data_IF_342903861693
#
_entry.id   IF_342903861693
#
_cell.length_a   1.000
_cell.length_b   1.000
_cell.length_c   1.000
_cell.angle_alpha   90.00
_cell.angle_beta   90.00
_cell.angle_gamma   90.00
#
_symmetry.space_group_name_H-M   'P 1'
#
loop_
_entity.id
_entity.type
_entity.pdbx_description
1 polymer ?
#
# COMPACT_ATOMS: atom_id res chain seq x y z
N UNK A 1 -106.43 9.80 -20.49
CA UNK A 1 -105.59 9.56 -19.16
C UNK A 1 -104.44 8.62 -19.44
N UNK A 2 -103.17 9.14 -19.84
CA UNK A 2 -101.78 8.23 -20.02
C UNK A 2 -100.94 9.09 -19.34
N UNK A 3 -100.54 7.52 -18.46
CA UNK A 3 -99.85 7.66 -17.41
C UNK A 3 -98.04 7.40 -18.35
N UNK A 4 -97.29 8.64 -18.01
CA UNK A 4 -95.98 8.40 -18.37
C UNK A 4 -94.93 7.73 -17.53
N UNK A 5 -94.46 6.64 -17.74
CA UNK A 5 -93.41 6.33 -16.60
C UNK A 5 -92.05 6.50 -17.25
N UNK A 6 -91.47 7.22 -16.63
CA UNK A 6 -89.69 7.96 -16.32
C UNK A 6 -88.96 7.18 -16.16
N UNK A 7 -88.56 6.29 -16.93
CA UNK A 7 -87.25 5.01 -16.49
C UNK A 7 -85.54 5.76 -16.38
N UNK A 8 -85.54 5.89 -15.13
CA UNK A 8 -83.70 6.63 -14.70
C UNK A 8 -82.96 5.80 -15.01
N UNK A 9 -82.12 6.02 -15.81
CA UNK A 9 -80.86 5.17 -16.02
C UNK A 9 -79.63 5.66 -15.05
N UNK A 10 -79.66 4.95 -13.71
CA UNK A 10 -78.21 5.15 -13.19
C UNK A 10 -76.90 4.65 -13.62
N UNK A 11 -75.93 5.40 -14.39
CA UNK A 11 -74.52 4.76 -15.36
C UNK A 11 -73.86 4.80 -14.00
N UNK A 12 -73.50 3.61 -13.40
CA UNK A 12 -72.78 3.24 -12.49
C UNK A 12 -71.51 3.38 -13.05
N UNK A 13 -70.41 4.48 -13.18
CA UNK A 13 -68.99 4.51 -13.43
C UNK A 13 -68.13 4.03 -12.75
N UNK A 14 -67.83 2.62 -13.38
CA UNK A 14 -66.43 2.30 -12.14
C UNK A 14 -65.68 2.24 -12.79
N UNK A 15 -64.63 3.40 -11.68
CA UNK A 15 -63.71 4.05 -11.51
C UNK A 15 -63.01 2.54 -11.62
N UNK A 16 -61.93 2.33 -12.56
CA UNK A 16 -61.14 1.26 -12.84
C UNK A 16 -59.24 2.32 -12.68
N UNK A 17 -59.70 2.31 -11.08
CA UNK A 17 -58.01 2.75 -11.18
C UNK A 17 -56.89 1.76 -11.21
N UNK A 18 -56.11 1.95 -12.24
CA UNK A 18 -54.99 1.44 -12.86
C UNK A 18 -53.94 0.96 -11.36
N UNK A 19 -54.24 -0.56 -10.92
CA UNK A 19 -53.25 -1.14 -10.04
C UNK A 19 -51.89 -0.90 -10.25
N UNK A 20 -50.91 0.05 -9.88
CA UNK A 20 -49.42 0.31 -10.02
C UNK A 20 -48.86 -1.23 -9.48
N UNK A 21 -48.76 -2.02 -10.10
CA UNK A 21 -47.82 -2.79 -9.52
C UNK A 21 -46.27 -2.30 -9.08
N UNK A 22 -46.53 -1.49 -7.75
CA UNK A 22 -45.44 -1.69 -7.32
C UNK A 22 -44.54 -2.75 -7.43
N UNK A 23 -43.67 -2.59 -8.15
CA UNK A 23 -42.99 -3.36 -8.18
C UNK A 23 -41.87 -3.28 -6.79
N UNK A 24 -42.27 -4.26 -5.71
CA UNK A 24 -41.43 -5.20 -5.06
C UNK A 24 -40.01 -5.22 -4.60
N UNK A 25 -39.60 -3.98 -4.16
CA UNK A 25 -37.90 -4.30 -4.03
C UNK A 25 -37.87 -5.31 -3.65
N UNK A 26 -36.53 -6.24 -4.74
CA UNK A 26 -36.97 -7.57 -4.39
C UNK A 26 -35.41 -8.33 -4.10
N UNK A 27 -35.25 -7.45 -2.64
CA UNK A 27 -33.79 -8.03 -1.87
C UNK A 27 -34.04 -9.47 -1.88
N UNK A 28 -32.91 -10.13 -1.26
CA UNK A 28 -32.90 -11.74 -0.94
C UNK A 28 -33.91 -11.68 0.53
N UNK A 29 -34.76 -12.71 0.25
CA UNK A 29 -35.64 -13.11 1.38
C UNK A 29 -35.15 -13.38 2.58
N UNK A 30 -33.72 -14.15 2.44
CA UNK A 30 -32.44 -15.12 3.27
C UNK A 30 -31.58 -15.53 2.59
N UNK A 31 -30.33 -15.08 3.67
CA UNK A 31 -28.81 -15.34 2.75
C UNK A 31 -28.65 -16.78 3.33
N UNK A 32 -29.70 -17.77 4.23
CA UNK A 32 -29.19 -19.00 4.83
C UNK A 32 -28.37 -20.02 3.71
N UNK A 33 -29.54 -20.26 2.61
CA UNK A 33 -28.93 -21.64 1.51
C UNK A 33 -27.35 -21.03 1.06
N UNK A 34 -27.13 -19.89 0.87
CA UNK A 34 -26.19 -19.53 0.25
C UNK A 34 -24.79 -19.58 1.33
N UNK A 35 -24.96 -19.15 2.75
CA UNK A 35 -24.11 -19.05 3.61
C UNK A 35 -23.73 -20.68 3.70
N UNK A 36 -24.80 -21.41 3.97
CA UNK A 36 -24.74 -22.83 4.29
C UNK A 36 -23.74 -23.60 2.93
N UNK A 37 -23.90 -23.28 1.88
CA UNK A 37 -23.29 -23.68 0.99
C UNK A 37 -21.73 -23.22 0.60
N UNK A 38 -21.73 -22.24 0.92
CA UNK A 38 -20.41 -21.44 0.50
C UNK A 38 -19.22 -21.57 2.33
N UNK A 39 -19.96 -21.66 3.50
CA UNK A 39 -19.43 -21.69 4.55
C UNK A 39 -18.22 -22.90 4.89
N UNK A 40 -18.55 -24.47 4.52
CA UNK A 40 -17.62 -25.12 4.35
C UNK A 40 -15.92 -24.62 3.91
N UNK A 41 -16.11 -24.13 3.17
CA UNK A 41 -14.84 -23.45 1.98
C UNK A 41 -14.28 -21.94 3.03
N UNK A 42 -14.85 -21.70 3.77
CA UNK A 42 -14.17 -20.41 4.48
C UNK A 42 -13.64 -21.01 5.94
N UNK A 43 -12.33 -20.57 6.55
CA UNK A 43 -12.08 -21.19 7.49
C UNK A 43 -10.62 -20.55 8.54
N UNK A 44 -10.72 -20.11 9.20
CA UNK A 44 -10.47 -19.64 10.47
C UNK A 44 -8.87 -20.13 10.70
N UNK A 45 -8.09 -19.14 10.31
CA UNK A 45 -6.29 -18.83 10.64
C UNK A 45 -5.88 -18.48 11.65
N UNK A 46 -5.30 -19.66 12.26
CA UNK A 46 -4.46 -19.14 13.27
C UNK A 46 -3.51 -19.02 13.62
N UNK A 47 -2.50 -18.00 14.02
CA UNK A 47 -0.76 -18.31 13.94
C UNK A 47 -0.03 -18.10 15.09
N UNK A 48 1.09 -18.33 15.29
CA UNK A 48 1.62 -18.08 16.42
C UNK A 48 3.29 -17.73 16.14
N UNK A 49 3.91 -16.57 16.58
CA UNK A 49 4.60 -16.11 16.34
C UNK A 49 6.29 -15.55 17.48
N UNK A 50 7.18 -15.27 17.31
CA UNK A 50 7.51 -14.49 18.25
C UNK A 50 8.09 -13.14 17.86
N UNK A 51 7.87 -12.19 18.22
CA UNK A 51 8.59 -10.70 17.61
C UNK A 51 9.25 -10.07 18.69
N UNK A 52 10.19 -9.86 18.11
CA UNK A 52 11.75 -9.16 18.47
C UNK A 52 11.32 -7.87 18.74
N UNK A 53 11.28 -7.13 19.44
CA UNK A 53 10.84 -6.28 19.66
C UNK A 53 12.10 -5.08 19.87
N UNK A 54 12.98 -5.31 18.40
CA UNK A 54 13.42 -3.58 17.96
C UNK A 54 13.04 -2.47 18.48
N UNK A 55 12.99 -1.50 18.82
CA UNK A 55 12.18 -0.52 19.06
C UNK A 55 12.00 0.84 18.13
N UNK A 56 11.87 0.44 16.90
CA UNK A 56 11.03 1.02 15.67
C UNK A 56 9.42 0.24 15.85
N UNK A 57 8.44 1.30 15.70
CA UNK A 57 6.94 0.58 15.68
C UNK A 57 6.41 -0.01 14.15
N UNK A 58 6.84 -1.16 13.83
CA UNK A 58 5.94 -1.50 13.19
C UNK A 58 4.64 -1.41 13.56
N UNK A 59 3.71 -1.08 12.36
CA UNK A 59 2.01 -1.45 13.07
C UNK A 59 1.89 -2.33 13.52
N UNK A 60 1.26 -3.01 14.46
CA UNK A 60 0.68 -4.20 14.45
C UNK A 60 -0.72 -4.24 14.27
N UNK A 61 -1.02 -5.79 14.10
CA UNK A 61 -2.61 -6.15 13.63
C UNK A 61 -3.65 -5.00 14.71
N UNK A 62 -3.00 -5.39 15.95
CA UNK A 62 -3.23 -3.92 16.90
C UNK A 62 -3.98 -2.44 16.12
N UNK A 63 -2.86 -1.54 15.72
CA UNK A 63 -2.86 -0.68 14.66
C UNK A 63 -3.58 -0.40 13.66
N UNK A 64 -4.11 -1.81 12.81
CA UNK A 64 -4.81 -1.53 11.54
C UNK A 64 -6.26 -1.21 12.17
N UNK A 65 -6.40 -2.02 13.67
CA UNK A 65 -8.37 -1.57 13.65
C UNK A 65 -8.09 -0.28 14.93
N UNK A 66 -7.16 0.24 15.17
CA UNK A 66 -7.13 0.80 16.51
C UNK A 66 -6.39 2.64 15.86
N UNK A 67 -6.89 3.78 15.48
CA UNK A 67 -6.13 4.82 15.07
C UNK A 67 -6.68 6.01 16.61
N UNK A 68 -5.50 6.62 16.39
CA UNK A 68 -4.11 6.77 17.47
C UNK A 68 -4.78 7.35 18.95
N UNK A 69 -4.12 6.27 19.58
CA UNK A 69 -3.69 6.52 21.08
C UNK A 69 -2.38 6.11 21.36
N UNK A 70 -1.24 6.89 21.91
CA UNK A 70 0.04 7.12 22.25
C UNK A 70 -0.09 6.12 23.57
N UNK A 71 0.49 5.15 23.49
CA UNK A 71 1.26 4.37 24.98
C UNK A 71 2.35 4.56 25.32
N UNK A 72 2.92 4.76 26.39
CA UNK A 72 4.50 4.86 26.56
C UNK A 72 5.08 4.20 26.11
N UNK A 73 5.82 3.76 25.26
CA UNK A 73 6.78 2.40 25.22
C UNK A 73 7.45 1.68 26.54
N UNK A 74 7.03 0.25 26.21
CA UNK A 74 7.33 -0.34 27.05
C UNK A 74 8.87 -1.07 26.76
N UNK A 75 10.13 -1.59 27.59
CA UNK A 75 10.87 -2.05 27.09
C UNK A 75 11.38 -3.31 26.45
N UNK A 76 12.70 -3.48 25.44
CA UNK A 76 12.93 -4.73 24.87
C UNK A 76 12.06 -5.84 26.14
N UNK A 77 11.25 -6.70 25.05
CA UNK A 77 11.13 -8.18 25.46
C UNK A 77 10.71 -9.15 24.37
N UNK A 78 10.91 -10.58 24.08
CA UNK A 78 10.12 -11.10 23.14
C UNK A 78 8.69 -11.64 23.70
N UNK A 79 8.03 -11.02 23.10
CA UNK A 79 6.75 -11.70 23.14
C UNK A 79 5.94 -12.87 22.14
N UNK A 80 5.65 -13.83 22.63
CA UNK A 80 4.77 -14.42 21.84
C UNK A 80 3.72 -13.61 21.56
N UNK A 81 3.12 -13.75 20.45
CA UNK A 81 1.69 -13.79 20.06
C UNK A 81 1.27 -14.49 19.19
N UNK A 82 -0.24 -14.23 19.46
CA UNK A 82 -1.62 -15.22 18.66
C UNK A 82 -2.48 -14.02 17.78
N UNK A 83 -2.07 -14.48 16.54
CA UNK A 83 -3.41 -13.60 15.55
C UNK A 83 -4.52 -14.49 15.01
N UNK A 84 -5.05 -13.96 14.75
CA UNK A 84 -6.75 -14.47 14.32
C UNK A 84 -6.93 -14.11 13.14
N UNK A 85 -7.34 -14.96 11.80
CA UNK A 85 -8.51 -13.94 10.93
C UNK A 85 -8.89 -15.41 10.30
N UNK A 86 -9.49 -15.02 9.03
CA UNK A 86 -10.30 -15.84 8.25
C UNK A 86 -9.28 -16.51 6.85
N UNK A 87 -9.60 -16.95 6.26
CA UNK A 87 -9.39 -17.61 4.79
C UNK A 87 -10.67 -18.14 4.23
N UNK A 88 -9.93 -18.61 2.84
CA UNK A 88 -11.05 -19.16 1.80
C UNK A 88 -9.80 -20.57 1.12
N UNK A 89 -10.51 -21.36 1.01
CA UNK A 89 -10.28 -22.46 0.02
C UNK A 89 -10.63 -22.47 -1.22
N UNK A 90 -9.51 -21.92 -2.09
CA UNK A 90 -9.67 -21.90 -3.34
C UNK A 90 -9.63 -23.10 -4.62
N UNK A 91 -8.96 -23.86 -4.17
CA UNK A 91 -8.54 -25.25 -5.07
C UNK A 91 -8.86 -26.61 -4.50
N UNK A 92 -9.30 -27.95 -4.73
CA UNK A 92 -9.63 -28.96 -4.34
C UNK A 92 -8.32 -29.27 -3.41
N UNK A 93 -6.78 -29.35 -3.96
CA UNK A 93 -5.55 -29.48 -3.14
C UNK A 93 -5.02 -28.44 -2.32
N UNK A 94 -5.64 -27.83 -1.27
CA UNK A 94 -5.49 -26.80 -0.80
C UNK A 94 -4.83 -25.62 -0.80
N UNK A 95 -5.11 -24.99 -1.83
CA UNK A 95 -4.29 -23.38 -1.82
C UNK A 95 -5.62 -22.43 -1.05
N UNK A 96 -5.71 -21.83 -0.39
CA UNK A 96 -5.85 -20.79 0.77
C UNK A 96 -5.56 -19.20 0.51
N UNK A 97 -6.56 -18.60 0.44
CA UNK A 97 -6.52 -16.89 0.08
C UNK A 97 -6.24 -16.60 1.65
N UNK A 98 -5.81 -15.47 2.38
CA UNK A 98 -5.71 -14.77 3.27
C UNK A 98 -5.26 -13.20 3.17
N UNK A 99 -5.25 -12.67 3.95
CA UNK A 99 -4.42 -11.28 4.16
C UNK A 99 -3.11 -11.92 4.61
N UNK A 100 -2.39 -10.78 3.86
CA UNK A 100 -1.06 -10.42 4.88
C UNK A 100 -0.44 -10.47 5.79
N UNK A 101 -1.32 -9.34 6.56
CA UNK A 101 -1.26 -9.08 8.15
C UNK A 101 -1.69 -10.44 8.67
N UNK A 102 -2.64 -11.21 8.37
CA UNK A 102 -3.18 -12.50 9.44
C UNK A 102 -2.21 -13.52 9.73
N UNK A 103 -0.78 -13.33 8.35
CA UNK A 103 0.10 -14.45 8.78
C UNK A 103 1.32 -14.07 8.72
N UNK A 104 1.48 -12.58 8.45
CA UNK A 104 2.60 -11.69 9.10
C UNK A 104 3.56 -12.44 10.13
N UNK A 105 4.92 -12.32 10.07
CA UNK A 105 5.63 -12.75 11.22
C UNK A 105 5.68 -14.21 11.76
N UNK A 106 4.20 -14.96 10.89
CA UNK A 106 3.77 -16.34 11.46
C UNK A 106 5.09 -17.59 12.02
N UNK A 107 5.50 -17.77 12.53
CA UNK A 107 6.35 -19.15 12.63
C UNK A 107 5.94 -20.35 12.23
N UNK A 108 4.44 -20.76 12.83
CA UNK A 108 3.45 -21.51 12.65
C UNK A 108 1.52 -21.00 12.49
N UNK A 109 1.35 -21.92 11.36
CA UNK A 109 0.27 -21.14 10.53
C UNK A 109 -0.60 -22.81 10.88
N UNK A 110 -1.66 -22.49 11.24
CA UNK A 110 -3.31 -23.74 11.60
C UNK A 110 -3.84 -23.39 11.30
N UNK A 111 -5.28 -23.87 9.87
CA UNK A 111 -6.05 -23.60 9.62
C UNK A 111 -7.12 -24.76 10.16
N UNK A 112 -8.56 -24.11 10.10
CA UNK A 112 -9.75 -24.75 11.12
C UNK A 112 -10.91 -24.63 10.27
N UNK A 113 -11.45 -25.82 9.87
CA UNK A 113 -12.61 -25.73 8.96
C UNK A 113 -13.60 -25.81 9.67
N UNK A 114 -14.89 -25.38 9.22
CA UNK A 114 -15.95 -25.12 10.37
C UNK A 114 -16.67 -26.59 10.56
N UNK A 115 -16.28 -28.05 10.07
CA UNK A 115 -16.59 -29.02 10.92
C UNK A 115 -15.31 -29.63 11.85
N UNK A 116 -14.43 -28.91 12.17
CA UNK A 116 -13.47 -28.70 13.29
C UNK A 116 -11.95 -30.02 12.61
N UNK A 117 -12.18 -29.81 11.53
CA UNK A 117 -11.05 -30.18 11.04
C UNK A 117 -9.55 -29.11 11.06
N UNK A 118 -8.96 -29.78 11.11
CA UNK A 118 -7.37 -29.03 11.73
C UNK A 118 -6.60 -29.45 10.84
N UNK A 119 -5.76 -28.73 10.13
CA UNK A 119 -4.25 -29.09 9.04
C UNK A 119 -3.56 -27.58 9.47
N UNK A 120 -2.03 -27.84 9.61
CA UNK A 120 -0.82 -27.54 9.26
C UNK A 120 -1.21 -26.49 8.50
N UNK A 121 -1.04 -25.22 7.98
CA UNK A 121 -0.69 -24.55 6.49
C UNK A 121 1.01 -24.21 6.61
N UNK A 122 1.04 -24.14 4.86
CA UNK A 122 2.22 -23.05 4.83
C UNK A 122 2.21 -22.34 4.18
N UNK A 123 2.98 -21.17 4.47
CA UNK A 123 2.52 -20.23 3.56
C UNK A 123 3.84 -19.95 2.18
N UNK A 124 3.17 -19.88 1.30
CA UNK A 124 3.79 -19.97 -0.07
C UNK A 124 4.41 -18.71 -0.71
N UNK A 125 3.47 -17.73 -0.50
CA UNK A 125 4.02 -16.33 -0.69
C UNK A 125 3.07 -15.64 -0.21
N UNK A 126 3.10 -14.38 -0.25
CA UNK A 126 2.50 -13.02 -0.06
C UNK A 126 2.74 -11.49 -0.91
N UNK A 127 1.79 -10.74 -0.61
CA UNK A 127 2.53 -9.45 -1.16
C UNK A 127 1.93 -8.69 -0.07
N UNK A 128 2.63 -7.72 0.60
CA UNK A 128 2.40 -6.69 1.52
C UNK A 128 1.56 -5.55 0.95
N UNK A 129 1.71 -4.93 -0.52
CA UNK A 129 1.35 -3.97 -0.99
C UNK A 129 -0.03 -4.04 -0.80
N UNK A 130 -0.80 -5.36 -1.64
CA UNK A 130 -2.15 -5.74 -1.54
C UNK A 130 -2.51 -6.49 -0.27
N UNK A 131 -1.91 -6.45 0.65
CA UNK A 131 -2.43 -7.19 1.99
C UNK A 131 -3.50 -8.91 1.37
N UNK A 132 -2.58 -9.35 1.07
CA UNK A 132 -2.68 -10.57 -0.37
C UNK A 132 -1.95 -11.89 0.48
N UNK A 133 -2.25 -13.07 1.14
CA UNK A 133 -1.32 -14.59 1.48
C UNK A 133 -1.53 -15.62 0.82
N UNK A 134 -1.04 -16.92 0.24
CA UNK A 134 -1.08 -17.90 -0.19
C UNK A 134 -0.96 -19.10 0.32
N UNK A 135 -1.46 -19.29 0.84
CA UNK A 135 -0.92 -20.66 1.89
C UNK A 135 -1.71 -22.36 1.21
N UNK A 136 -1.12 -23.28 1.84
CA UNK A 136 -1.46 -24.24 1.22
C UNK A 136 -1.44 -25.06 2.44
N UNK A 137 -2.54 -26.29 2.79
CA UNK A 137 -2.53 -27.05 3.23
C UNK A 137 -2.41 -28.65 2.52
N UNK A 138 -2.23 -29.63 3.33
CA UNK A 138 -2.26 -30.89 2.54
C UNK A 138 -3.46 -31.61 3.20
N UNK A 139 -4.44 -31.25 1.92
CA UNK A 139 -5.93 -32.10 1.91
C UNK A 139 -6.32 -32.41 0.58
N UNK A 140 -7.38 -33.30 0.33
CA UNK A 140 -7.58 -33.76 -0.91
C UNK A 140 -9.14 -33.67 -0.82
N UNK A 141 -9.85 -33.15 -2.14
CA UNK A 141 -11.08 -33.07 -2.33
C UNK A 141 -11.92 -31.74 -1.19
N UNK A 142 -10.79 -30.90 -1.01
CA UNK A 142 -11.49 -30.10 0.12
C UNK A 142 -12.10 -29.33 -0.40
N UNK A 143 -13.43 -28.81 0.32
CA UNK A 143 -14.55 -27.49 -0.75
C UNK A 143 -13.81 -26.44 -1.21
N UNK A 144 -13.88 -25.56 -1.88
CA UNK A 144 -13.84 -24.81 -2.60
C UNK A 144 -14.33 -23.27 -3.32
N UNK A 145 -14.20 -22.60 -3.33
CA UNK A 145 -14.82 -21.07 -3.83
C UNK A 145 -14.54 -20.88 -5.28
N UNK A 146 -15.53 -20.19 -6.03
CA UNK A 146 -15.02 -19.75 -7.01
C UNK A 146 -14.49 -17.61 -7.05
N UNK A 147 -13.53 -17.39 -7.62
CA UNK A 147 -13.59 -15.90 -7.87
C UNK A 147 -14.59 -15.71 -9.16
N UNK A 148 -15.36 -14.73 -8.31
CA UNK A 148 -16.41 -13.76 -9.34
C UNK A 148 -15.87 -13.04 -9.49
N UNK A 149 -16.54 -11.88 -10.80
CA UNK A 149 -16.11 -11.02 -11.51
C UNK A 149 -16.11 -9.38 -10.66
N UNK A 150 -15.74 -9.15 -10.10
CA UNK A 150 -15.72 -7.78 -8.98
C UNK A 150 -15.88 -6.62 -10.06
N UNK A 151 -15.72 -6.32 -11.32
CA UNK A 151 -16.19 -5.53 -12.09
C UNK A 151 -17.30 -5.23 -12.32
N UNK A 152 -18.15 -6.53 -11.76
CA UNK A 152 -19.77 -6.44 -12.40
C UNK A 152 -20.46 -5.84 -10.93
N UNK A 153 -19.94 -5.77 -10.14
CA UNK A 153 -20.20 -5.03 -8.97
C UNK A 153 -20.85 -4.10 -8.42
N UNK A 154 -22.03 -3.82 -8.66
CA UNK A 154 -22.52 -2.36 -8.61
C UNK A 154 -22.95 -1.70 -7.05
N UNK A 155 -22.24 -0.49 -6.85
CA UNK A 155 -23.14 0.26 -5.73
C UNK A 155 -24.57 -0.24 -5.46
N UNK A 156 -25.16 -0.62 -4.28
CA UNK A 156 -26.33 -1.08 -3.57
C UNK A 156 -26.87 -2.52 -4.23
N UNK A 157 -25.41 -3.07 -4.85
CA UNK A 157 -25.66 -4.86 -5.21
C UNK A 157 -25.71 -5.52 -3.55
N UNK A 158 -26.04 -6.48 -3.08
CA UNK A 158 -26.22 -7.14 -1.85
C UNK A 158 -25.31 -8.07 -2.23
N UNK A 159 -24.46 -7.91 -0.71
CA UNK A 159 -23.08 -8.56 -0.57
C UNK A 159 -23.15 -9.38 0.65
N UNK A 160 -22.59 -10.42 0.98
CA UNK A 160 -22.88 -11.00 2.46
C UNK A 160 -21.06 -11.30 2.42
N UNK A 161 -20.56 -11.27 3.34
CA UNK A 161 -19.20 -11.70 4.52
C UNK A 161 -19.05 -13.01 5.11
N UNK A 162 -18.30 -13.24 4.94
CA UNK A 162 -18.01 -14.52 5.38
C UNK A 162 -16.71 -14.41 6.39
N UNK A 163 -16.51 -14.81 7.66
CA UNK A 163 -15.34 -15.13 8.14
C UNK A 163 -15.64 -16.72 9.66
N UNK A 164 -14.78 -17.14 10.29
CA UNK A 164 -14.75 -18.26 11.30
C UNK A 164 -13.63 -17.65 12.55
N UNK A 165 -14.06 -16.31 12.65
CA UNK A 165 -13.31 -15.80 14.12
C UNK A 165 -13.77 -17.59 15.36
N UNK A 166 -12.45 -17.61 16.09
CA UNK A 166 -12.39 -18.51 16.78
C UNK A 166 -12.77 -20.52 16.58
N UNK A 167 -12.91 -20.20 15.21
CA UNK A 167 -13.50 -21.87 14.56
C UNK A 167 -14.36 -22.42 15.33
N UNK A 168 -15.38 -21.74 15.03
CA UNK A 168 -17.14 -22.00 16.32
C UNK A 168 -18.19 -21.62 14.93
N UNK A 169 -17.89 -22.14 13.75
CA UNK A 169 -18.46 -22.39 12.72
C UNK A 169 -19.13 -21.24 11.80
N UNK A 170 -18.42 -20.40 12.01
CA UNK A 170 -18.55 -19.42 11.24
C UNK A 170 -19.06 -17.76 11.57
N UNK A 171 -19.31 -16.74 11.02
CA UNK A 171 -20.07 -15.66 11.08
C UNK A 171 -19.90 -14.70 9.84
N UNK A 172 -21.70 -15.23 10.09
CA UNK A 172 -22.20 -14.17 8.32
C UNK A 172 -22.28 -12.82 8.80
N UNK A 173 -22.16 -11.62 8.04
CA UNK A 173 -22.74 -10.60 7.76
C UNK A 173 -23.38 -9.92 6.46
N UNK A 174 -24.10 -9.80 6.29
CA UNK A 174 -24.59 -9.11 5.11
C UNK A 174 -25.12 -7.46 5.00
N UNK A 175 -24.41 -7.04 3.75
CA UNK A 175 -24.84 -5.99 3.49
C UNK A 175 -24.78 -5.54 1.98
N UNK A 176 -24.16 -4.30 1.80
CA UNK A 176 -24.83 -3.59 -0.16
C UNK A 176 -22.85 -3.25 -0.19
N UNK A 177 -22.73 -3.51 -1.33
CA UNK A 177 -21.69 -2.26 -1.93
C UNK A 177 -21.86 -1.21 -2.04
N UNK A 178 -21.23 -0.14 -1.43
CA UNK A 178 -21.60 0.60 -1.08
C UNK A 178 -20.76 1.74 -1.41
N UNK A 179 -19.34 1.47 -2.01
CA UNK A 179 -18.62 2.27 -3.16
C UNK A 179 -17.89 1.55 -3.64
N UNK A 180 -16.72 2.00 -4.74
CA UNK A 180 -15.94 1.21 -5.53
C UNK A 180 -14.59 2.28 -5.30
N UNK A 181 -13.34 1.65 -5.73
CA UNK A 181 -12.51 2.47 -6.18
C UNK A 181 -11.90 3.11 -4.74
N UNK A 182 -11.88 2.71 -3.62
CA UNK A 182 -11.87 3.40 -2.68
C UNK A 182 -10.10 3.04 -2.08
N UNK A 183 -9.36 4.38 -1.55
CA UNK A 183 -8.17 4.51 -1.72
C UNK A 183 -8.12 5.17 -0.52
N UNK A 184 -7.48 3.96 0.42
CA UNK A 184 -7.22 4.65 2.00
C UNK A 184 -5.37 5.12 1.92
N UNK A 185 -4.73 4.96 1.40
CA UNK A 185 -3.59 5.95 1.51
C UNK A 185 -2.12 4.29 1.16
N UNK A 186 -2.29 3.07 0.37
CA UNK A 186 -1.69 2.20 -0.29
C UNK A 186 -1.48 2.92 -1.33
N UNK A 187 -0.46 2.37 -2.42
CA UNK A 187 -0.09 2.90 -3.69
C UNK A 187 -1.03 2.28 -4.63
N UNK A 188 -1.70 0.68 -4.05
CA UNK A 188 -2.14 -0.03 -4.63
C UNK A 188 -3.57 -0.44 -4.35
N UNK A 189 -4.16 0.60 -3.80
CA UNK A 189 -5.51 0.53 -2.91
C UNK A 189 -6.42 1.23 -4.22
N UNK A 190 -7.06 -0.39 -4.16
CA UNK A 190 -8.81 -0.46 -5.07
C UNK A 190 -9.73 -1.19 -4.64
N UNK A 191 -9.94 -0.87 -2.86
CA UNK A 191 -11.12 -1.47 -2.52
C UNK A 191 -12.69 -1.44 -2.95
N UNK A 192 -13.48 -2.31 -2.55
CA UNK A 192 -14.65 -2.43 -2.11
C UNK A 192 -15.15 -1.73 -0.95
N UNK A 193 -15.96 -0.80 -0.85
CA UNK A 193 -16.57 -0.48 0.27
C UNK A 193 -17.68 -1.05 0.69
N UNK A 194 -18.26 -1.50 1.91
CA UNK A 194 -19.15 -2.30 2.26
C UNK A 194 -19.91 -1.94 3.60
N UNK A 195 -21.01 -1.92 4.41
CA UNK A 195 -21.57 -1.89 5.18
C UNK A 195 -22.04 -3.06 5.98
N UNK A 196 -21.94 -4.09 5.30
CA UNK A 196 -21.33 -5.59 5.75
C UNK A 196 -20.93 -5.40 6.86
N UNK A 197 -21.19 -5.88 8.20
CA UNK A 197 -19.97 -6.11 9.25
C UNK A 197 -18.71 -6.90 9.04
N UNK A 198 -17.24 -5.86 8.71
CA UNK A 198 -16.51 -6.28 8.92
C UNK A 198 -15.84 -5.95 10.27
N UNK A 199 -15.58 -7.23 11.06
CA UNK A 199 -14.81 -6.91 12.18
C UNK A 199 -13.82 -7.91 12.87
N UNK A 200 -12.42 -8.24 13.53
CA UNK A 200 -11.56 -8.48 13.97
C UNK A 200 -12.74 -10.30 13.99
N UNK A 201 -11.33 -10.71 12.87
CA UNK A 201 -12.05 -12.58 12.36
C UNK A 201 -12.72 -12.81 11.51
N UNK A 202 -12.92 -11.98 10.65
CA UNK A 202 -13.37 -11.68 8.86
C UNK A 202 -12.94 -11.41 8.66
N UNK A 203 -11.18 -10.84 8.88
CA UNK A 203 -10.44 -10.16 7.33
C UNK A 203 -9.50 -11.61 7.01
N UNK A 204 -9.08 -11.41 6.15
CA UNK A 204 -9.03 -12.66 5.07
C UNK A 204 -10.01 -13.08 4.79
N UNK A 205 -11.19 -13.08 5.12
CA UNK A 205 -12.57 -14.17 4.38
C UNK A 205 -13.21 -13.61 3.26
N UNK A 206 -13.83 -14.33 2.78
CA UNK A 206 -15.00 -13.93 1.33
C UNK A 206 -15.66 -13.01 1.55
N UNK A 207 -15.71 -11.92 0.62
CA UNK A 207 -16.82 -11.01 -0.07
C UNK A 207 -17.45 -11.65 -0.92
N UNK A 208 -19.34 -11.80 -0.87
CA UNK A 208 -19.59 -13.14 -1.65
C UNK A 208 -20.84 -12.06 -2.23
N UNK A 209 -21.15 -12.35 -3.61
CA UNK A 209 -22.52 -11.60 -4.53
C UNK A 209 -23.33 -12.71 -4.13
N UNK A 210 -24.50 -12.49 -4.60
CA UNK A 210 -26.08 -13.65 -4.36
C UNK A 210 -25.82 -14.39 -5.03
N UNK A 211 -25.18 -14.82 -5.88
CA UNK A 211 -24.28 -16.13 -6.70
C UNK A 211 -23.76 -16.98 -5.77
N UNK A 212 -22.94 -16.79 -4.61
CA UNK A 212 -21.82 -17.44 -4.09
C UNK A 212 -20.35 -17.01 -4.53
N UNK A 213 -20.36 -16.41 -5.21
CA UNK A 213 -19.62 -16.07 -6.14
C UNK A 213 -18.46 -14.74 -5.21
N UNK A 214 -17.29 -15.44 -5.03
CA UNK A 214 -16.39 -14.55 -4.50
C UNK A 214 -15.75 -13.20 -5.22
N UNK A 215 -16.48 -11.98 -4.97
CA UNK A 215 -16.08 -10.56 -5.56
C UNK A 215 -15.09 -9.69 -4.63
N UNK A 216 -14.45 -10.04 -3.73
CA UNK A 216 -13.50 -9.34 -2.73
C UNK A 216 -13.28 -10.24 -1.35
N UNK A 217 -12.13 -9.96 -1.08
CA UNK A 217 -11.08 -10.15 0.12
C UNK A 217 -11.73 -9.71 1.31
N UNK A 218 -12.10 -9.61 2.90
CA UNK A 218 -12.53 -8.58 3.54
C UNK A 218 -11.15 -8.74 4.00
N UNK A 219 -10.82 -7.18 4.35
CA UNK A 219 -9.56 -6.45 4.54
C UNK A 219 -9.59 -6.11 6.04
N UNK A 220 -10.15 -4.52 5.70
CA UNK A 220 -9.78 -3.73 7.15
C UNK A 220 -11.06 -2.72 7.79
N UNK A 221 -11.29 -2.07 8.34
CA UNK A 221 -12.15 -1.13 8.64
C UNK A 221 -11.74 -0.01 9.08
N UNK A 222 -12.82 0.88 8.61
CA UNK A 222 -12.66 2.27 9.47
C UNK A 222 -12.85 2.69 10.55
N UNK A 223 -13.04 2.80 11.84
CA UNK A 223 -13.44 2.91 12.94
C UNK A 223 -12.89 3.41 13.89
N UNK A 224 -13.45 4.49 14.49
CA UNK A 224 -12.62 5.34 16.12
C UNK A 224 -12.45 4.38 17.56
N UNK A 225 -13.22 2.52 17.50
CA UNK A 225 -13.55 2.34 18.50
C UNK A 225 -13.06 0.95 18.17
N UNK A 226 -12.18 0.57 16.79
CA UNK A 226 -12.33 -0.83 16.92
C UNK A 226 -12.88 -1.69 15.95
N UNK A 227 -14.49 -1.43 16.53
CA UNK A 227 -15.47 -2.26 16.06
C UNK A 227 -16.45 -1.10 14.54
N UNK A 228 -16.93 -2.03 13.87
CA UNK A 228 -17.72 -2.36 12.79
C UNK A 228 -18.80 -1.10 12.95
N UNK A 229 -18.50 0.11 12.30
CA UNK A 229 -19.61 1.47 11.81
C UNK A 229 -20.22 1.14 10.93
N UNK A 230 -20.08 0.40 9.96
CA UNK A 230 -20.83 -0.22 9.13
C UNK A 230 -19.73 0.67 7.03
N UNK A 231 -18.60 0.50 7.60
CA UNK A 231 -17.43 1.34 6.77
C UNK A 231 -16.60 -0.08 6.98
N UNK A 232 -16.75 -0.72 6.23
CA UNK A 232 -15.63 -1.54 5.60
C UNK A 232 -15.51 -2.05 4.52
N UNK A 233 -14.09 -2.91 4.10
CA UNK A 233 -13.54 -2.14 2.91
C UNK A 233 -12.87 -4.45 2.53
N UNK A 234 -12.84 -4.43 1.38
CA UNK A 234 -12.67 -5.53 0.79
C UNK A 234 -11.95 -5.53 -0.73
N UNK A 235 -10.21 -6.32 -0.68
CA UNK A 235 -9.83 -6.33 -1.90
C UNK A 235 -10.59 -7.14 -3.13
N UNK A 236 -10.72 -5.94 -4.45
CA UNK A 236 -11.34 -6.77 -5.10
C UNK A 236 -11.25 -8.07 -5.92
N UNK A 237 -12.39 -9.23 -6.32
CA UNK A 237 -11.96 -10.40 -6.72
C UNK A 237 -10.57 -10.33 -8.10
N UNK A 238 -11.11 -9.06 -8.70
CA UNK A 238 -10.24 -9.50 -9.88
C UNK A 238 -8.61 -8.81 -9.97
N UNK A 239 -8.68 -7.76 -8.70
CA UNK A 239 -7.16 -7.61 -8.32
C UNK A 239 -6.65 -8.53 -7.49
N UNK A 240 -7.53 -9.62 -6.15
CA UNK A 240 -6.96 -10.60 -5.58
C UNK A 240 -6.63 -11.71 -6.84
N UNK A 241 -7.60 -12.03 -7.44
CA UNK A 241 -6.84 -13.19 -8.58
C UNK A 241 -5.53 -13.19 -9.14
N UNK A 242 -5.65 -12.10 -9.90
CA UNK A 242 -4.54 -11.61 -11.03
C UNK A 242 -3.01 -11.71 -9.44
N UNK A 243 -3.44 -11.02 -8.40
CA UNK A 243 -1.68 -11.38 -7.34
C UNK A 243 -2.01 -12.78 -6.94
N UNK A 244 -3.17 -13.47 -6.77
CA UNK A 244 -2.82 -15.01 -6.65
C UNK A 244 -2.11 -16.03 -7.00
N UNK A 245 -2.78 -15.81 -8.64
CA UNK A 245 -2.01 -16.36 -9.88
C UNK A 245 -0.63 -16.06 -10.30
N UNK A 246 -0.31 -14.94 -9.93
CA UNK A 246 1.70 -14.57 -9.53
C UNK A 246 2.04 -15.26 -8.50
N UNK A 247 1.56 -15.40 -7.30
CA UNK A 247 2.22 -15.63 -6.10
C UNK A 247 1.96 -17.77 -6.31
N UNK A 248 0.97 -18.27 -6.73
CA UNK A 248 0.83 -19.50 -7.15
C UNK A 248 2.06 -19.88 -8.39
N UNK A 249 2.50 -18.79 -9.05
CA UNK A 249 3.88 -19.74 -10.27
C UNK A 249 4.96 -19.10 -10.16
N UNK A 250 4.87 -18.19 -9.34
CA UNK A 250 6.64 -17.14 -9.59
C UNK A 250 6.76 -17.17 -8.26
N UNK A 251 5.88 -17.59 -7.31
CA UNK A 251 6.21 -17.19 -5.83
C UNK A 251 6.94 -15.55 -5.40
N UNK A 252 6.53 -14.43 -6.33
CA UNK A 252 6.41 -12.90 -6.15
C UNK A 252 5.92 -12.21 -7.17
N UNK A 253 4.99 -11.36 -6.44
CA UNK A 253 4.82 -10.22 -7.55
C UNK A 253 5.85 -9.17 -8.29
N UNK A 254 5.42 -9.90 -9.29
CA UNK A 254 6.42 -8.37 -10.44
C UNK A 254 5.71 -7.67 -10.89
N UNK A 255 5.93 -6.03 -10.63
CA UNK A 255 5.03 -5.28 -11.14
C UNK A 255 5.81 -3.86 -12.10
N UNK A 256 5.73 -3.64 -13.13
CA UNK A 256 6.23 -2.49 -13.91
C UNK A 256 6.66 -1.76 -13.26
N UNK A 257 7.66 -0.54 -13.64
CA UNK A 257 7.70 0.34 -12.71
C UNK A 257 8.41 1.84 -13.87
N UNK A 258 8.01 2.96 -13.48
CA UNK A 258 8.47 3.75 -14.18
C UNK A 258 10.22 4.71 -13.38
N UNK A 259 9.76 4.45 -12.27
CA UNK A 259 10.51 4.88 -11.15
C UNK A 259 10.50 6.84 -11.28
N UNK A 260 9.11 6.93 -10.81
CA UNK A 260 8.88 8.36 -10.35
C UNK A 260 8.32 8.94 -9.32
N UNK A 261 8.77 9.95 -8.64
CA UNK A 261 7.72 10.40 -7.53
C UNK A 261 6.93 11.20 -7.09
N UNK A 262 6.19 11.10 -7.01
CA UNK A 262 4.80 11.86 -7.79
C UNK A 262 4.09 12.48 -6.70
N UNK A 263 2.86 13.43 -7.31
CA UNK A 263 2.44 14.37 -6.28
C UNK A 263 0.99 15.21 -7.03
N UNK A 264 0.17 15.20 -5.93
CA UNK A 264 -1.24 15.61 -6.50
C UNK A 264 -1.06 17.04 -7.14
N UNK A 265 -1.66 16.90 -8.08
CA UNK A 265 -1.79 18.39 -8.97
C UNK A 265 -3.09 19.00 -8.12
N UNK A 266 -2.70 19.85 -7.76
CA UNK A 266 -3.61 21.16 -7.32
C UNK A 266 -4.26 22.26 -8.16
N UNK A 267 -5.34 22.89 -8.01
CA UNK A 267 -5.68 23.79 -8.82
C UNK A 267 -4.91 24.84 -8.84
N UNK A 268 -4.23 25.39 -7.68
CA UNK A 268 -3.04 26.33 -8.39
C UNK A 268 -1.88 25.74 -8.74
N UNK A 269 -1.65 24.66 -8.99
CA UNK A 269 -0.41 23.79 -9.75
C UNK A 269 -0.87 23.99 -10.98
N UNK A 270 -2.39 23.35 -11.50
CA UNK A 270 -3.06 23.35 -12.47
C UNK A 270 -2.89 24.77 -13.59
N UNK A 271 -3.45 25.68 -12.85
CA UNK A 271 -3.35 27.17 -13.00
C UNK A 271 -1.83 27.34 -13.36
N UNK A 272 -1.31 27.26 -12.74
CA UNK A 272 0.38 27.59 -12.63
C UNK A 272 1.21 27.49 -14.17
N UNK A 273 0.87 25.82 -14.62
CA UNK A 273 1.56 24.92 -15.44
C UNK A 273 0.45 25.25 -16.81
N UNK A 274 -0.52 26.11 -16.52
CA UNK A 274 -1.76 26.83 -17.86
C UNK A 274 -2.39 24.94 -18.01
N UNK A 275 -2.63 24.34 -17.01
CA UNK A 275 -3.88 23.11 -17.74
C UNK A 275 -5.02 23.75 -17.41
N UNK A 276 -5.78 22.67 -18.16
CA UNK A 276 -7.06 23.13 -18.09
C UNK A 276 -8.14 22.84 -17.15
N UNK A 277 -7.72 21.34 -16.26
CA UNK A 277 -8.59 21.06 -15.99
C UNK A 277 -7.21 20.56 -14.49
N UNK A 278 -7.59 20.17 -13.48
CA UNK A 278 -7.07 19.53 -12.06
C UNK A 278 -6.98 18.36 -12.43
N UNK A 279 -5.76 17.47 -12.96
CA UNK A 279 -5.94 15.76 -13.53
C UNK A 279 -4.24 15.67 -13.64
N UNK A 280 -4.15 14.38 -14.01
CA UNK A 280 -2.54 13.55 -13.75
C UNK A 280 -2.03 13.79 -12.33
N UNK A 281 -0.67 13.11 -12.91
CA UNK A 281 0.47 13.24 -11.51
C UNK A 281 1.95 14.02 -12.00
N UNK A 282 1.94 14.71 -11.09
CA UNK A 282 3.04 15.89 -10.93
C UNK A 282 4.35 15.25 -10.97
N UNK A 283 5.21 15.29 -11.36
CA UNK A 283 6.40 14.15 -11.23
C UNK A 283 7.46 15.70 -10.57
N UNK A 284 7.52 14.82 -9.43
CA UNK A 284 8.36 15.84 -7.93
C UNK A 284 10.21 15.27 -8.39
N UNK A 285 9.80 14.06 -8.40
CA UNK A 285 11.51 13.69 -8.80
C UNK A 285 11.44 12.46 -9.34
N UNK A 286 12.76 12.10 -10.37
CA UNK A 286 13.17 10.73 -10.60
C UNK A 286 14.14 9.78 -9.91
N UNK A 287 13.61 8.50 -9.59
CA UNK A 287 14.74 7.73 -9.11
C UNK A 287 16.09 7.39 -9.83
N UNK A 288 17.19 7.43 -9.34
CA UNK A 288 18.67 7.59 -10.42
C UNK A 288 18.54 6.30 -11.21
N UNK A 289 19.19 6.01 -12.22
CA UNK A 289 18.54 4.96 -13.31
C UNK A 289 17.35 4.52 -13.43
N UNK A 290 16.38 4.98 -12.83
CA UNK A 290 15.15 4.36 -13.84
C UNK A 290 14.63 4.58 -15.38
N UNK A 291 13.56 3.70 -15.54
CA UNK A 291 13.31 3.82 -16.92
C UNK A 291 12.63 5.44 -17.39
N UNK A 292 12.20 6.01 -16.57
CA UNK A 292 11.59 7.24 -16.73
C UNK A 292 12.27 8.29 -16.97
N UNK A 293 13.89 8.56 -16.17
CA UNK A 293 14.90 8.83 -16.57
C UNK A 293 15.53 9.26 -17.81
N UNK A 294 15.55 7.49 -18.09
CA UNK A 294 16.23 7.47 -18.85
C UNK A 294 15.76 7.19 -20.05
N UNK A 295 14.23 7.60 -20.34
CA UNK A 295 13.35 7.87 -21.96
C UNK A 295 13.10 9.07 -21.80
N UNK A 296 13.62 10.06 -21.15
CA UNK A 296 13.39 11.33 -21.17
C UNK A 296 12.06 12.18 -20.24
N UNK A 297 11.56 11.28 -19.18
CA UNK A 297 10.43 12.30 -17.92
C UNK A 297 11.66 13.13 -17.23
N UNK A 298 11.01 14.11 -16.53
CA UNK A 298 11.62 15.27 -15.64
C UNK A 298 10.88 15.46 -14.65
N UNK A 299 11.69 16.12 -13.84
CA UNK A 299 10.95 16.90 -12.93
C UNK A 299 10.40 17.93 -13.39
N UNK A 300 9.06 18.03 -13.15
CA UNK A 300 7.95 19.05 -12.88
C UNK A 300 7.10 18.82 -14.43
N UNK A 301 7.08 17.77 -15.02
CA UNK A 301 6.05 16.95 -15.98
C UNK A 301 5.03 16.35 -15.07
N UNK A 302 3.85 16.59 -15.48
CA UNK A 302 2.57 16.06 -15.49
C UNK A 302 2.09 15.09 -16.35
N UNK A 303 2.28 13.52 -15.60
CA UNK A 303 1.92 13.03 -16.27
C UNK A 303 0.34 12.88 -16.41
N UNK A 304 0.05 13.19 -17.58
CA UNK A 304 -1.84 13.40 -18.27
C UNK A 304 -2.06 11.62 -18.64
N UNK A 305 -1.45 11.17 -19.46
CA UNK A 305 -1.83 9.88 -19.96
C UNK A 305 -1.14 8.61 -19.95
N UNK A 306 -1.09 7.41 -19.94
CA UNK A 306 -0.66 6.44 -19.73
C UNK A 306 -0.66 4.86 -20.60
N UNK A 307 -0.36 4.48 -21.60
CA UNK A 307 -1.25 3.58 -22.85
C UNK A 307 -2.52 4.04 -23.11
N UNK A 308 -2.94 5.19 -23.46
CA UNK A 308 -4.20 5.70 -24.18
C UNK A 308 -5.00 5.91 -22.86
N UNK A 309 -4.52 5.50 -21.45
CA UNK A 309 -5.84 5.87 -19.94
C UNK A 309 -5.67 7.34 -19.36
N UNK A 310 -6.31 7.85 -19.21
CA UNK A 310 -6.21 9.14 -18.73
C UNK A 310 -6.19 8.74 -17.25
N UNK A 311 -5.02 9.80 -16.98
CA UNK A 311 -4.92 9.76 -15.41
C UNK A 311 -5.26 11.06 -14.41
N UNK A 312 -6.30 10.25 -14.20
CA UNK A 312 -7.36 11.35 -13.41
C UNK A 312 -6.84 12.10 -12.27
N UNK A 313 -5.91 11.07 -11.75
CA UNK A 313 -5.24 11.46 -10.56
C UNK A 313 -3.76 10.84 -10.01
N UNK A 314 -3.21 11.64 -9.36
CA UNK A 314 -2.12 11.01 -8.76
C UNK A 314 -2.19 9.72 -8.09
N UNK A 315 -3.29 8.85 -7.85
CA UNK A 315 -3.51 7.42 -7.48
C UNK A 315 -3.21 6.96 -8.60
N UNK A 316 -3.90 7.25 -9.84
CA UNK A 316 -4.26 6.15 -11.02
C UNK A 316 -2.96 5.57 -11.74
N UNK A 317 -1.95 6.47 -11.43
CA UNK A 317 -0.44 6.31 -12.52
C UNK A 317 -0.24 5.11 -11.97
N UNK A 318 0.27 5.10 -10.72
CA UNK A 318 0.60 3.56 -10.20
C UNK A 318 0.17 2.46 -10.37
N UNK A 319 -1.33 1.78 -9.95
CA UNK A 319 -2.31 1.40 -10.80
C UNK A 319 -2.05 0.66 -12.34
N UNK A 320 -1.75 1.48 -12.96
CA UNK A 320 -1.67 1.77 -14.74
C UNK A 320 -0.24 1.10 -14.68
N UNK A 321 0.80 1.52 -14.44
CA UNK A 321 1.74 1.36 -14.15
C UNK A 321 2.41 -0.35 -13.90
N UNK A 322 1.60 -0.81 -13.00
CA UNK A 322 1.71 -2.01 -12.16
C UNK A 322 1.37 -2.88 -13.06
N UNK A 323 -0.21 -2.59 -13.67
CA UNK A 323 -0.60 -3.83 -14.33
C UNK A 323 -0.08 -3.92 -16.13
N UNK A 324 0.85 -2.82 -16.59
CA UNK A 324 1.47 -2.63 -17.81
C UNK A 324 2.49 -4.32 -17.65
N UNK A 325 2.91 -4.16 -19.03
CA UNK A 325 3.78 -5.47 -18.95
C UNK A 325 5.11 -5.03 -18.71
N UNK A 326 6.36 -5.79 -18.29
CA UNK A 326 7.78 -5.49 -18.06
C UNK A 326 8.39 -5.65 -19.42
N UNK A 327 9.19 -4.82 -19.59
CA UNK A 327 10.56 -4.80 -20.81
C UNK A 327 9.67 -4.20 -21.85
N UNK A 328 8.49 -4.09 -22.18
CA UNK A 328 7.16 -3.71 -23.00
C UNK A 328 7.91 -1.49 -23.18
N UNK A 329 7.69 -0.93 -23.94
CA UNK A 329 7.16 -0.07 -24.10
C UNK A 329 6.23 0.64 -24.26
N UNK A 330 5.91 1.55 -22.58
CA UNK A 330 4.87 2.13 -22.39
C UNK A 330 4.52 3.55 -23.29
N UNK A 331 4.10 4.08 -23.97
CA UNK A 331 3.27 5.13 -24.05
C UNK A 331 2.93 6.42 -22.88
N UNK A 332 3.68 7.09 -23.01
CA UNK A 332 3.46 8.39 -21.78
C UNK A 332 3.39 9.97 -22.17
N UNK A 333 2.20 10.38 -22.21
CA UNK A 333 1.68 11.83 -22.45
C UNK A 333 1.99 12.49 -21.00
N UNK A 334 3.08 13.56 -21.16
CA UNK A 334 3.07 14.23 -20.30
C UNK A 334 3.12 15.97 -20.41
N UNK A 335 2.28 16.50 -19.86
CA UNK A 335 2.18 18.32 -19.85
C UNK A 335 3.92 18.72 -19.43
N UNK A 336 3.99 19.57 -20.38
CA UNK A 336 5.71 19.98 -20.30
C UNK A 336 5.57 21.03 -21.04
N UNK A 337 5.90 22.09 -20.48
CA UNK A 337 6.26 24.05 -21.37
C UNK A 337 4.85 24.42 -21.88
N UNK A 338 3.51 24.03 -20.91
CA UNK A 338 2.53 24.23 -21.87
C UNK A 338 1.69 23.54 -23.20
N UNK A 339 2.46 22.39 -22.89
CA UNK A 339 2.05 21.51 -24.29
C UNK A 339 1.92 20.09 -23.60
N UNK A 340 1.13 18.93 -24.86
CA UNK A 340 1.74 17.98 -24.45
C UNK A 340 2.79 17.35 -24.54
N UNK A 341 3.53 16.50 -24.51
CA UNK A 341 4.92 15.29 -25.12
C UNK A 341 4.73 14.34 -24.87
N UNK A 342 4.68 13.21 -26.44
CA UNK A 342 4.31 11.89 -26.11
C UNK A 342 6.12 11.16 -25.84
N UNK A 343 5.78 10.33 -24.77
CA UNK A 343 7.23 10.00 -24.55
C UNK A 343 7.07 8.52 -24.62
N UNK A 344 7.97 7.48 -25.13
CA UNK A 344 8.02 6.14 -24.50
C UNK A 344 8.54 5.28 -23.91
N UNK A 345 8.57 4.28 -22.76
CA UNK A 345 9.12 4.51 -21.72
C UNK A 345 9.33 3.10 -21.55
N UNK A 346 10.78 2.39 -21.54
CA UNK A 346 10.42 0.99 -21.72
C UNK A 346 10.31 0.63 -20.12
N UNK A 347 9.37 -0.46 -19.29
CA UNK A 347 9.06 0.14 -18.13
C UNK A 347 9.97 -1.61 -17.52
N UNK A 348 10.64 -1.25 -16.29
CA UNK A 348 11.53 -1.90 -16.01
C UNK A 348 10.58 -2.81 -14.46
N UNK A 349 11.65 -3.95 -13.99
CA UNK A 349 11.05 -4.56 -12.76
C UNK A 349 10.46 -3.38 -11.78
N UNK A 350 10.18 -3.50 -11.12
CA UNK A 350 10.02 -3.01 -9.92
C UNK A 350 10.96 -3.10 -8.89
N UNK A 351 11.70 -2.08 -8.25
CA UNK A 351 12.95 -3.07 -7.75
C UNK A 351 12.00 -3.14 -6.06
N UNK A 352 12.93 -4.41 -5.40
CA UNK A 352 11.88 -3.98 -3.95
C UNK A 352 12.37 -2.95 -2.98
N UNK A 353 11.81 -3.41 -1.88
CA UNK A 353 12.35 -1.93 -0.89
C UNK A 353 13.51 -1.42 -0.39
N UNK A 354 14.22 -2.63 -0.23
CA UNK A 354 15.70 -3.02 -0.10
C UNK A 354 16.78 -2.26 -1.17
N UNK A 355 16.13 -2.33 -1.76
CA UNK A 355 17.12 -1.88 -3.55
C UNK A 355 16.63 -0.46 -3.61
N UNK A 356 15.11 -0.25 -3.90
CA UNK A 356 14.90 1.25 -3.47
C UNK A 356 15.40 2.10 -2.11
N UNK A 357 15.66 1.31 -0.91
CA UNK A 357 16.43 1.82 -0.14
C UNK A 357 18.01 2.64 -0.67
N UNK A 358 18.80 1.21 -1.20
CA UNK A 358 20.05 1.43 -1.77
C UNK A 358 20.07 2.50 -2.41
N UNK A 359 19.23 2.22 -3.58
CA UNK A 359 19.36 3.53 -4.68
C UNK A 359 19.06 4.70 -4.32
N UNK A 360 18.46 5.13 -3.31
CA UNK A 360 18.03 6.57 -3.30
C UNK A 360 19.39 6.85 -2.02
N UNK A 361 19.50 5.64 -1.51
CA UNK A 361 20.68 5.91 -0.61
C UNK A 361 22.00 6.51 -1.62
N UNK A 362 22.70 5.87 -2.50
CA UNK A 362 23.53 5.92 -3.66
C UNK A 362 22.68 7.02 -4.40
N UNK A 363 22.04 7.72 -4.55
CA UNK A 363 21.61 8.63 -5.35
C UNK A 363 20.90 10.45 -4.93
N UNK A 364 21.30 9.84 -3.34
CA UNK A 364 21.33 11.00 -2.79
C UNK A 364 22.41 11.88 -1.96
N UNK A 365 23.41 11.28 -2.62
CA UNK A 365 24.69 12.11 -2.70
C UNK A 365 24.76 13.49 -2.63
N UNK A 366 24.91 14.10 -1.88
CA UNK A 366 25.40 15.56 -2.50
C UNK A 366 26.87 16.11 -2.31
N UNK A 367 27.32 17.04 -3.42
CA UNK A 367 28.67 17.33 -3.24
C UNK A 367 28.85 18.62 -2.24
N UNK A 368 29.66 18.65 -2.23
CA UNK A 368 30.01 20.20 -0.96
C UNK A 368 30.95 20.98 -1.40
N UNK A 369 30.91 22.06 -2.63
CA UNK A 369 32.17 22.66 -3.54
C UNK A 369 32.66 23.15 -2.43
N UNK A 370 32.36 23.71 -1.48
CA UNK A 370 33.42 23.84 -0.26
C UNK A 370 33.97 23.36 0.46
N UNK A 371 34.34 22.33 0.87
CA UNK A 371 35.03 20.96 1.19
C UNK A 371 35.21 19.99 -0.23
N UNK A 372 35.25 20.02 -0.85
CA UNK A 372 35.82 19.02 -1.85
C UNK A 372 35.12 18.21 -1.39
N UNK A 373 33.89 17.51 -1.23
CA UNK A 373 33.84 16.34 -0.45
C UNK A 373 32.11 15.94 -1.21
N UNK A 374 31.95 14.56 -1.38
CA UNK A 374 30.65 13.94 -1.45
C UNK A 374 29.98 13.24 -0.64
N UNK A 375 28.72 13.40 -0.16
CA UNK A 375 28.12 13.00 1.40
C UNK A 375 26.53 12.46 1.22
N UNK A 376 26.51 11.58 1.75
CA UNK A 376 25.05 11.50 2.08
C UNK A 376 24.68 11.03 3.19
N UNK A 377 23.45 10.42 3.22
CA UNK A 377 23.30 9.95 5.08
C UNK A 377 23.37 8.55 5.29
N UNK A 378 23.66 8.38 6.40
CA UNK A 378 24.58 7.06 7.09
C UNK A 378 23.03 5.88 6.69
N UNK A 379 22.98 5.18 5.85
CA UNK A 379 22.08 4.00 6.13
C UNK A 379 22.85 3.05 7.36
N UNK A 380 21.87 1.52 7.52
CA UNK A 380 22.19 0.67 8.62
C UNK A 380 22.65 -0.16 7.80
N UNK A 381 22.74 -0.06 6.04
CA UNK A 381 23.29 -1.11 5.63
C UNK A 381 25.11 -0.47 6.22
N UNK A 382 25.26 0.84 5.91
CA UNK A 382 26.59 1.43 6.70
C UNK A 382 27.32 1.01 7.57
N UNK A 383 26.33 1.14 8.71
CA UNK A 383 26.14 0.66 9.83
C UNK A 383 26.94 -0.93 9.78
N UNK A 384 26.23 -1.90 9.56
CA UNK A 384 26.44 -3.15 9.21
C UNK A 384 27.56 -3.57 8.65
N UNK A 385 28.39 -2.73 7.53
CA UNK A 385 29.23 -2.89 6.40
C UNK A 385 30.20 -2.38 7.65
N UNK A 386 30.14 -1.17 8.24
CA UNK A 386 31.32 -0.30 9.03
C UNK A 386 31.50 -1.46 10.21
N UNK A 387 30.62 -2.08 10.71
CA UNK A 387 30.43 -2.81 12.10
C UNK A 387 30.54 -1.08 12.92
N UNK A 388 29.54 -0.25 12.98
CA UNK A 388 29.40 0.18 13.59
C UNK A 388 27.99 0.09 14.99
N UNK A 389 28.30 0.73 15.37
CA UNK A 389 26.87 0.57 16.77
C UNK A 389 25.75 1.20 16.20
N UNK A 390 24.44 1.02 16.55
CA UNK A 390 23.09 1.38 15.42
C UNK A 390 22.89 2.98 16.50
N UNK A 391 23.79 3.26 17.37
CA UNK A 391 23.49 4.43 18.14
C UNK A 391 24.34 5.58 17.15
N UNK A 392 25.44 5.26 16.58
CA UNK A 392 26.03 6.40 16.11
C UNK A 392 25.10 6.56 14.59
N UNK A 393 24.96 7.92 15.03
CA UNK A 393 24.04 8.88 13.62
C UNK A 393 25.00 9.99 12.86
N UNK A 394 24.88 10.38 11.53
CA UNK A 394 25.83 11.38 10.68
C UNK A 394 25.58 11.23 8.88
N UNK A 395 26.47 11.65 8.71
CA UNK A 395 26.87 11.02 7.35
C UNK A 395 28.16 10.81 6.93
N UNK A 396 28.00 9.85 5.94
CA UNK A 396 29.11 8.99 5.69
C UNK A 396 29.65 10.23 4.12
N UNK A 397 31.33 10.23 3.90
CA UNK A 397 31.68 10.34 2.86
C UNK A 397 31.73 9.22 1.66
N UNK A 398 31.27 9.52 0.30
CA UNK A 398 31.25 8.72 -0.90
C UNK A 398 32.50 8.95 -1.47
N UNK A 399 32.79 10.11 -1.20
CA UNK A 399 33.93 10.43 -2.33
C UNK A 399 34.92 12.05 -1.42
N UNK A 400 35.97 11.80 -1.70
CA UNK A 400 36.45 13.40 -1.28
C UNK A 400 37.64 13.61 -2.69
N UNK A 401 37.66 14.56 -2.75
CA UNK A 401 38.06 15.28 -3.90
C UNK A 401 40.28 15.07 -3.44
N UNK A 402 40.90 14.72 -4.25
CA UNK A 402 42.01 14.48 -4.14
C UNK A 402 42.60 16.03 -3.86
N UNK A 403 42.23 16.97 -4.53
CA UNK A 403 42.86 18.29 -4.26
C UNK A 403 42.19 18.97 -2.74
N UNK A 404 41.72 18.54 -2.33
CA UNK A 404 40.32 18.98 -1.47
C UNK A 404 41.63 18.77 0.20
N UNK A 405 41.04 20.26 1.00
CA UNK A 405 42.00 20.35 2.36
C UNK A 405 42.02 18.82 3.18
N UNK A 406 40.87 18.13 3.18
CA UNK A 406 40.30 17.35 3.72
C UNK A 406 40.69 15.75 3.54
N UNK A 407 41.76 15.65 2.01
CA UNK A 407 42.36 14.32 1.69
C UNK A 407 43.37 14.57 2.58
N UNK A 408 44.28 15.62 2.74
CA UNK A 408 45.68 16.24 3.12
C UNK A 408 45.51 15.44 4.41
N UNK A 409 44.64 15.86 4.83
CA UNK A 409 44.36 15.32 6.52
C UNK A 409 43.94 14.11 6.74
N UNK A 410 44.08 13.24 5.74
CA UNK A 410 43.58 11.48 5.79
C UNK A 410 42.64 11.64 6.28
N UNK A 411 41.27 12.21 5.37
CA UNK A 411 39.83 12.12 5.48
C UNK A 411 39.64 11.13 3.94
N UNK A 412 38.64 9.92 4.08
CA UNK A 412 38.87 9.21 2.96
C UNK A 412 37.12 9.03 2.64
N UNK A 413 36.63 8.27 1.93
CA UNK A 413 35.57 7.55 1.89
C UNK A 413 35.39 6.90 2.74
N UNK A 414 33.88 6.69 3.15
CA UNK A 414 33.57 5.42 4.15
C UNK A 414 33.85 6.63 5.77
N UNK A 415 34.63 7.89 6.07
CA UNK A 415 34.63 8.51 7.00
C UNK A 415 33.32 9.34 7.64
N UNK A 416 32.96 9.17 8.34
CA UNK A 416 31.81 9.59 8.74
C UNK A 416 31.94 10.88 9.86
N UNK A 417 30.98 12.13 9.35
CA UNK A 417 30.97 13.08 9.91
C UNK A 417 29.83 13.42 10.81
N UNK A 418 30.09 13.44 12.18
CA UNK A 418 28.60 13.03 13.67
C UNK A 418 28.73 14.65 14.11
N UNK A 419 29.27 15.82 13.71
CA UNK A 419 29.32 17.04 14.59
C UNK A 419 30.03 18.09 13.17
N UNK A 420 29.59 19.20 13.83
CA UNK A 420 29.94 20.21 13.16
C UNK A 420 29.58 21.66 13.51
N UNK A 421 30.27 22.40 13.70
CA UNK A 421 30.37 23.80 14.61
C UNK A 421 29.84 23.51 16.05
N UNK A 422 30.19 22.45 16.81
CA UNK A 422 29.67 21.81 17.85
C UNK A 422 28.06 21.31 18.50
N UNK A 423 27.88 21.28 16.49
CA UNK A 423 26.42 20.94 16.75
C UNK A 423 26.25 19.62 16.23
N UNK A 424 25.51 18.70 16.46
CA UNK A 424 25.43 17.28 16.42
C UNK A 424 24.59 16.93 14.27
N UNK A 425 25.61 16.14 13.76
CA UNK A 425 24.90 15.98 12.42
C UNK A 425 23.84 14.45 12.35
N UNK A 426 23.09 14.85 11.65
CA UNK A 426 22.27 13.65 11.55
C UNK A 426 21.74 13.34 10.41
N UNK A 427 21.77 14.55 9.22
CA UNK A 427 21.59 14.24 7.76
C UNK A 427 22.45 15.45 6.49
N UNK A 428 22.26 15.57 6.00
CA UNK A 428 23.10 15.92 4.95
C UNK A 428 22.70 17.58 4.92
N UNK A 429 21.52 17.71 5.21
CA UNK A 429 20.83 18.97 5.48
C UNK A 429 20.82 19.61 6.55
N UNK A 430 21.63 18.84 7.68
CA UNK A 430 22.09 19.66 8.67
C UNK A 430 24.18 20.75 8.47
N UNK A 431 24.17 19.69 7.89
CA UNK A 431 25.78 20.30 6.94
C UNK A 431 25.53 21.46 6.22
N UNK A 432 24.69 21.47 5.23
CA UNK A 432 24.27 22.50 4.25
C UNK A 432 23.70 23.96 5.12
N UNK A 433 22.83 23.85 6.20
CA UNK A 433 22.65 24.75 7.20
C UNK A 433 23.86 25.41 8.16
N UNK A 434 24.85 24.56 8.43
CA UNK A 434 25.73 24.96 9.05
C UNK A 434 27.10 25.35 8.43
N UNK A 435 26.97 25.00 6.88
CA UNK A 435 28.24 25.88 5.77
C UNK A 435 27.66 27.10 5.74
N UNK A 436 26.50 27.44 4.98
CA UNK A 436 25.32 28.92 4.87
C UNK A 436 25.36 29.58 5.79
N UNK A 437 25.53 29.03 6.99
CA UNK A 437 25.57 29.68 8.53
C UNK A 437 26.66 30.71 8.73
N UNK A 438 27.88 29.74 8.60
CA UNK A 438 29.34 29.87 8.23
C UNK A 438 29.93 31.26 7.33
N UNK A 439 29.61 30.59 6.26
CA UNK A 439 29.46 31.70 5.08
C UNK A 439 28.66 32.82 5.38
N UNK A 440 27.38 32.96 6.13
CA UNK A 440 26.76 34.25 6.32
C UNK A 440 27.28 35.03 7.23
N UNK A 441 28.46 34.51 8.17
CA UNK A 441 28.97 35.15 9.44
C UNK A 441 29.98 35.65 8.66
N UNK A 442 30.62 35.54 7.36
CA UNK A 442 31.86 35.84 6.87
C UNK A 442 33.10 35.04 7.32
N UNK A 443 33.02 33.88 7.76
CA UNK A 443 34.11 33.05 8.42
C UNK A 443 34.43 31.77 7.17
N UNK A 444 36.01 31.49 7.05
CA UNK A 444 36.21 30.73 5.98
C UNK A 444 36.53 29.24 6.82
N UNK A 445 36.75 29.23 7.97
CA UNK A 445 36.94 28.11 8.64
C UNK A 445 35.83 27.43 9.64
N UNK A 446 35.49 26.10 9.27
CA UNK A 446 34.49 25.29 9.76
C UNK A 446 35.35 23.97 10.40
N UNK A 447 34.95 23.81 11.72
CA UNK A 447 35.00 22.63 12.50
C UNK A 447 34.36 21.23 12.18
N UNK A 448 35.15 20.53 11.65
CA UNK A 448 34.77 19.19 11.67
C UNK A 448 34.95 18.07 12.54
N UNK A 449 34.02 17.28 13.05
CA UNK A 449 34.58 16.11 13.76
C UNK A 449 33.56 14.78 12.96
N UNK A 450 34.61 13.73 13.04
CA UNK A 450 34.56 12.72 12.54
C UNK A 450 34.77 11.38 13.46
N UNK A 451 33.54 10.65 13.20
CA UNK A 451 33.94 9.53 14.00
C UNK A 451 35.20 8.63 13.61
N UNK A 452 35.93 7.91 15.05
CA UNK A 452 37.26 7.73 14.68
C UNK A 452 36.80 5.84 15.30
N UNK A 453 35.91 5.53 16.00
CA UNK A 453 35.75 4.44 16.86
C UNK A 453 35.11 4.69 18.21
N UNK A 454 34.52 3.42 18.93
CA UNK A 454 33.69 4.01 19.88
C UNK A 454 34.72 4.78 21.18
N UNK A 455 34.25 5.97 21.81
CA UNK A 455 34.44 6.81 22.54
C UNK A 455 35.78 7.64 21.73
N UNK A 456 35.91 7.19 20.42
CA UNK A 456 37.33 8.02 20.22
C UNK A 456 36.52 9.44 18.71
N UNK A 457 37.23 10.31 18.52
CA UNK A 457 36.17 11.16 17.69
C UNK A 457 38.16 12.37 16.98
N UNK A 458 37.69 12.38 15.81
CA UNK A 458 38.62 13.40 15.15
C UNK A 458 38.31 14.54 14.82
N UNK A 459 38.93 15.09 15.55
CA UNK A 459 38.54 17.29 15.18
C UNK A 459 39.86 17.56 13.48
N UNK A 460 38.69 18.41 12.95
CA UNK A 460 39.60 18.82 11.94
C UNK A 460 38.80 20.52 11.85
N UNK A 461 40.01 21.28 11.68
CA UNK A 461 39.34 22.86 11.22
C UNK A 461 39.87 22.73 9.92
N UNK A 462 38.86 22.46 8.92
CA UNK A 462 38.71 22.73 7.54
C UNK A 462 38.35 24.29 6.95
N UNK A 463 39.16 24.65 5.96
CA UNK A 463 38.72 25.99 5.66
C UNK A 463 37.72 25.69 4.10
N UNK A 464 37.06 26.27 4.32
CA UNK A 464 36.18 26.36 2.97
C UNK A 464 36.42 27.13 1.89
N UNK A 465 36.58 26.44 0.27
CA UNK A 465 36.45 27.44 -0.48
C UNK A 465 35.28 28.05 -1.30
N UNK A 466 35.40 29.47 -0.76
CA UNK A 466 34.42 30.27 -0.72
C UNK A 466 34.79 30.95 -2.60
N UNK A 467 34.83 31.06 -3.81
CA UNK A 467 34.63 31.15 -4.60
C UNK A 467 33.81 32.11 -5.02
#
# INVERSE_FOLDING_TARGET
MTKFFRFTFYLVLINILPFSLAQSFNGPDTFADLAEKVSPSVVNISTTGIIEQSGQDMPSIEDFFNFPFNMPNPEPSEREFSSLGSGFVISEDGYIVTNNHVVENASDIRVTFTDGLKLEAELIAFDAETDLALLKVNGEDLPHLEFGDSDTAKVGNWVMAIGNPHGLGGTVTAGIVSARGRMLGGRYDDFIQTDASINRGNSGGPLFDLDGKVIGVNSMIISPSGGSIGIGFAIPSNLAKNIIDQLATTGEIQRAWLGVRIQEVTDEIAQSLGLSKTYGALVQGLTPDSPALKDGIKEGDIIIEFNDNEVESVQTLPKLVAEAQIGVSAKVVVWRDEQEKTLYVNLGKQPSLEELASIENEGSSIFIKELGIKIRNLSEDDKNRLQLSSAVSGVILTEVDSDSFLMRQNIKKDDIIIEMQNESISSTGDILKVIERVISQGKENVLIVFYAGPNSRKYIGARLSID
#
